data_IF_914790981490
#
_entry.id   IF_914790981490
#
_cell.length_a   1.000
_cell.length_b   1.000
_cell.length_c   1.000
_cell.angle_alpha   90.00
_cell.angle_beta   90.00
_cell.angle_gamma   90.00
#
_symmetry.space_group_name_H-M   'P 1'
#
loop_
_entity.id
_entity.type
_entity.pdbx_description
1 polymer ?
#
# COMPACT_ATOMS: atom_id res chain seq x y z
N UNK A 1 -13.40 5.09 -18.07
CA UNK A 1 -13.81 4.15 -17.78
C UNK A 1 -12.15 3.44 -17.10
N UNK A 2 -12.89 2.50 -16.36
CA UNK A 2 -11.87 1.34 -15.51
C UNK A 2 -10.83 1.45 -16.76
N UNK A 3 -11.02 0.58 -17.44
CA UNK A 3 -9.82 0.58 -18.43
C UNK A 3 -8.92 1.03 -18.94
N UNK A 4 -9.05 2.69 -18.58
CA UNK A 4 -8.21 3.50 -19.17
C UNK A 4 -7.04 3.90 -17.97
N UNK A 5 -7.24 2.88 -16.96
CA UNK A 5 -5.86 3.48 -15.84
C UNK A 5 -4.79 3.31 -16.48
N UNK A 6 -4.48 4.98 -16.19
CA UNK A 6 -3.21 4.99 -16.48
C UNK A 6 -1.91 4.71 -15.66
N UNK A 7 -1.00 4.09 -15.86
CA UNK A 7 -0.45 3.19 -15.16
C UNK A 7 0.54 4.23 -14.32
N UNK A 8 0.67 5.84 -14.60
CA UNK A 8 0.92 6.96 -13.50
C UNK A 8 -0.07 6.92 -11.98
N UNK A 9 -1.84 6.18 -12.39
CA UNK A 9 -2.36 6.60 -11.21
C UNK A 9 -2.57 5.20 -10.42
N UNK A 10 -2.18 3.90 -10.94
CA UNK A 10 -2.50 3.04 -10.66
C UNK A 10 -1.11 2.04 -10.09
N UNK A 11 -1.24 1.72 -9.20
CA UNK A 11 0.17 0.73 -8.52
C UNK A 11 -0.39 -0.57 -8.08
N UNK A 12 0.70 -1.47 -7.89
CA UNK A 12 0.60 -2.41 -6.83
C UNK A 12 1.20 -2.40 -5.56
N UNK A 13 0.95 -2.68 -4.56
CA UNK A 13 1.85 -2.46 -3.15
C UNK A 13 2.35 -3.54 -3.51
N UNK A 14 3.39 -3.87 -2.43
CA UNK A 14 4.30 -5.26 -2.22
C UNK A 14 3.29 -6.12 -1.89
N UNK A 15 2.10 -6.36 -1.62
CA UNK A 15 1.11 -7.46 -0.72
C UNK A 15 0.29 -7.63 -2.81
N UNK A 16 0.66 -7.18 -3.37
CA UNK A 16 -0.13 -7.38 -4.82
C UNK A 16 -1.61 -6.08 -4.51
N UNK A 17 -1.68 -5.56 -3.69
CA UNK A 17 -2.97 -4.70 -3.37
C UNK A 17 -2.85 -3.32 -4.26
N UNK A 18 -4.26 -3.19 -5.31
CA UNK A 18 -4.21 -2.06 -5.78
C UNK A 18 -4.40 -0.56 -5.11
N UNK A 19 -3.28 0.52 -5.11
CA UNK A 19 -3.42 1.36 -5.13
C UNK A 19 -3.77 2.84 -6.03
N UNK A 20 -4.27 3.48 -5.60
CA UNK A 20 -4.76 5.28 -6.80
C UNK A 20 -3.97 6.26 -5.95
N UNK A 21 -3.22 6.73 -7.40
CA UNK A 21 -2.37 7.76 -6.59
C UNK A 21 -2.99 8.85 -5.85
N UNK A 22 -3.96 9.38 -6.72
CA UNK A 22 -5.35 10.71 -5.86
C UNK A 22 -5.50 9.80 -4.15
N UNK A 23 -5.67 8.42 -3.81
CA UNK A 23 -6.32 8.43 -2.53
C UNK A 23 -5.43 7.76 -1.46
N UNK A 24 -4.15 8.38 -1.62
CA UNK A 24 -3.07 8.86 -0.62
C UNK A 24 -3.73 9.25 0.87
N UNK A 25 -3.83 8.68 1.89
CA UNK A 25 -4.19 8.95 3.17
C UNK A 25 -5.72 8.64 3.45
N UNK A 26 -6.16 7.99 2.28
CA UNK A 26 -7.74 7.95 2.24
C UNK A 26 -8.36 6.43 2.77
N UNK A 27 -8.55 6.12 4.14
CA UNK A 27 -8.65 4.97 4.74
C UNK A 27 -10.26 4.76 4.58
N UNK A 28 -10.94 5.59 3.63
CA UNK A 28 -12.60 5.03 3.68
C UNK A 28 -12.59 4.45 2.02
N UNK A 29 -11.10 4.42 1.26
CA UNK A 29 -11.04 3.83 0.13
C UNK A 29 -10.46 2.39 -0.20
N UNK A 30 -10.94 1.60 -0.81
CA UNK A 30 -9.91 0.31 -0.47
C UNK A 30 -8.57 0.46 -1.43
N UNK A 31 -8.72 1.24 -2.50
CA UNK A 31 -7.47 1.52 -2.96
C UNK A 31 -6.63 2.74 -2.30
N UNK A 32 -6.52 3.36 -1.00
CA UNK A 32 -6.08 4.10 -0.40
C UNK A 32 -4.91 3.43 0.30
N UNK A 33 -3.60 4.48 0.47
CA UNK A 33 -2.06 4.13 0.39
C UNK A 33 -1.67 4.88 1.22
N UNK A 34 -0.56 4.43 1.90
CA UNK A 34 0.02 5.18 3.09
C UNK A 34 1.39 5.08 2.55
N UNK A 35 2.65 5.55 3.25
CA UNK A 35 4.00 5.47 2.94
C UNK A 35 4.31 4.54 3.78
N UNK A 36 5.22 3.73 4.08
CA UNK A 36 5.51 2.91 5.02
C UNK A 36 6.96 2.75 4.77
N UNK A 37 7.40 2.89 6.24
CA UNK A 37 9.14 2.99 7.01
C UNK A 37 9.51 0.75 6.53
N UNK A 38 10.28 0.69 5.60
CA UNK A 38 10.53 -0.91 5.48
C UNK A 38 11.36 -1.55 7.42
N UNK A 39 12.12 -0.18 7.80
CA UNK A 39 12.67 -0.62 9.04
C UNK A 39 11.95 0.81 9.40
N UNK A 40 11.60 0.45 10.82
CA UNK A 40 10.77 1.68 11.52
C UNK A 40 11.98 2.64 12.01
N UNK A 41 11.00 4.03 12.38
CA UNK A 41 12.10 4.98 12.72
C UNK A 41 12.68 4.34 14.08
N UNK A 42 11.97 3.94 14.82
CA UNK A 42 12.27 3.43 16.32
C UNK A 42 13.27 2.72 16.28
N UNK A 43 13.29 1.48 15.21
CA UNK A 43 14.70 0.97 14.77
C UNK A 43 15.59 1.50 14.02
N UNK A 44 15.79 2.98 14.28
CA UNK A 44 16.97 3.52 13.21
C UNK A 44 16.75 3.39 11.29
N UNK A 45 15.36 3.21 10.91
CA UNK A 45 15.05 3.55 10.09
C UNK A 45 15.32 4.74 9.88
N UNK A 46 15.26 5.25 8.33
CA UNK A 46 15.60 6.46 7.94
C UNK A 46 14.69 6.84 7.02
N UNK A 47 14.18 8.09 6.58
CA UNK A 47 13.17 8.60 5.31
C UNK A 47 14.10 8.40 4.09
N UNK A 48 15.25 7.68 3.70
CA UNK A 48 15.44 7.57 2.67
C UNK A 48 14.62 6.56 1.81
N UNK A 49 14.15 6.87 0.16
CA UNK A 49 13.55 6.42 -0.39
C UNK A 49 13.29 5.06 -0.52
N UNK A 50 14.76 4.43 -0.43
CA UNK A 50 15.09 2.71 -0.18
C UNK A 50 14.47 2.32 1.29
N UNK A 51 13.96 3.02 2.19
CA UNK A 51 13.26 2.67 3.01
C UNK A 51 11.87 3.08 3.06
N UNK A 52 11.43 3.75 1.92
CA UNK A 52 10.27 4.03 1.98
C UNK A 52 9.29 2.76 1.34
N UNK A 53 8.19 2.32 0.95
CA UNK A 53 7.29 2.31 -0.02
C UNK A 53 5.66 2.21 0.25
N UNK A 54 5.00 2.36 -0.94
CA UNK A 54 3.68 2.47 -1.03
C UNK A 54 2.76 1.25 -0.28
N UNK A 55 2.00 0.85 0.76
CA UNK A 55 1.22 0.35 1.14
C UNK A 55 -0.20 0.17 1.09
N UNK A 56 -1.13 -0.35 0.50
CA UNK A 56 -2.48 0.07 1.21
C UNK A 56 -2.56 -0.13 2.25
N UNK A 57 -3.37 0.90 2.76
CA UNK A 57 -3.70 1.16 3.99
C UNK A 57 -4.06 0.43 5.51
N UNK A 58 -4.84 -0.80 4.72
CA UNK A 58 -4.75 -1.50 5.28
C UNK A 58 -3.60 -2.88 5.44
N UNK A 59 -3.53 -2.98 4.64
CA UNK A 59 -1.93 -3.77 4.49
C UNK A 59 -1.32 -2.98 5.58
N UNK A 60 -1.13 -1.89 5.57
CA UNK A 60 0.22 -1.05 6.44
C UNK A 60 -0.69 -1.15 8.05
N UNK A 61 -2.14 -1.16 8.39
CA UNK A 61 -2.52 -1.35 9.63
C UNK A 61 -2.41 -2.34 10.04
N UNK A 62 -2.10 -3.60 9.13
CA UNK A 62 -2.14 -5.08 9.35
C UNK A 62 -0.58 -5.63 9.65
N UNK A 63 0.50 -4.60 9.70
CA UNK A 63 1.55 -5.10 10.24
C UNK A 63 1.82 -5.59 11.83
N UNK A 64 2.69 -6.81 11.82
CA UNK A 64 2.85 -7.41 13.19
C UNK A 64 4.55 -7.20 13.63
N UNK A 65 5.08 -6.75 14.93
CA UNK A 65 6.14 -7.00 15.17
C UNK A 65 7.16 -6.82 13.54
N UNK A 66 6.32 -5.24 13.25
CA UNK A 66 7.89 -4.80 11.71
C UNK A 66 7.46 -5.93 11.10
N UNK A 67 7.08 -6.54 11.08
CA UNK A 67 6.39 -7.61 9.78
C UNK A 67 5.57 -7.53 8.50
N UNK A 68 5.42 -7.38 7.82
CA UNK A 68 4.53 -7.13 6.32
C UNK A 68 3.64 -8.23 6.93
N UNK A 69 2.45 -7.90 7.00
CA UNK A 69 1.34 -9.19 6.88
C UNK A 69 0.34 -8.43 5.81
N UNK A 70 0.18 -9.24 4.80
CA UNK A 70 -0.45 -9.23 3.48
C UNK A 70 -1.99 -9.04 3.68
N UNK A 71 -2.91 -8.90 4.30
CA UNK A 71 -4.13 -8.74 4.29
C UNK A 71 -4.74 -8.69 2.86
N UNK A 72 -4.60 -7.43 2.66
CA UNK A 72 -5.09 -7.27 0.91
C UNK A 72 -4.50 -7.70 -0.02
N UNK A 73 -5.25 -7.90 -1.15
CA UNK A 73 -4.63 -7.74 -2.63
C UNK A 73 -5.45 -8.03 -3.59
N UNK A 74 -5.32 -7.66 -4.63
CA UNK A 74 -6.37 -7.18 -5.93
C UNK A 74 -6.70 -8.76 -6.45
N UNK A 75 -7.75 -8.56 -6.96
CA UNK A 75 -8.82 -9.72 -7.60
C UNK A 75 -9.54 -8.94 -8.83
N UNK A 76 -8.59 -9.18 -9.88
CA UNK A 76 -9.30 -8.36 -10.94
C UNK A 76 -8.87 -6.50 -11.12
N UNK A 77 -9.83 -5.98 -10.52
CA UNK A 77 -9.75 -4.75 -10.77
C UNK A 77 -10.11 -3.88 -9.28
N UNK A 78 -10.57 -5.05 -8.17
CA UNK A 78 -10.88 -4.57 -6.76
C UNK A 78 -9.66 -5.04 -6.33
N UNK A 79 -9.66 -5.10 -5.04
CA UNK A 79 -8.81 -5.35 -3.52
C UNK A 79 -9.80 -6.54 -3.05
N UNK A 80 -9.51 -7.77 -2.07
CA UNK A 80 -10.03 -8.12 -1.24
C UNK A 80 -9.10 -9.17 -0.44
N UNK A 81 -9.35 -9.52 0.71
CA UNK A 81 -8.93 -10.09 1.87
C UNK A 81 -8.16 -11.19 0.82
N UNK A 82 -7.18 -11.44 1.33
CA UNK A 82 -6.09 -12.60 1.48
C UNK A 82 -6.70 -13.67 1.27
#
# INVERSE_FOLDING_TARGET
PLMNYDSCYVRMDKCGALIYFEEYGNRKSEYGWEIDHIVPVSKGGTDNLSNLRPLQWDNNASRQNDRLVCKITASGTHNTEK
#
